data_IF_282414970149
#
_entry.id   IF_282414970149
#
_cell.length_a   1.000
_cell.length_b   1.000
_cell.length_c   1.000
_cell.angle_alpha   90.00
_cell.angle_beta   90.00
_cell.angle_gamma   90.00
#
_symmetry.space_group_name_H-M   'P 1'
#
loop_
_entity.id
_entity.type
_entity.pdbx_description
1 polymer ?
#
# COMPACT_ATOMS: atom_id res chain seq x y z
N UNK A 1 -19.86 -21.90 7.69
CA UNK A 1 -20.15 -20.30 7.81
C UNK A 1 -18.90 -19.78 8.61
N UNK A 2 -18.49 -19.04 7.48
CA UNK A 2 -17.35 -18.31 8.21
C UNK A 2 -17.50 -17.10 8.77
N UNK A 3 -16.60 -16.53 9.94
CA UNK A 3 -17.23 -15.15 10.26
C UNK A 3 -15.72 -14.07 10.56
N UNK A 4 -15.69 -13.14 10.92
CA UNK A 4 -15.02 -12.59 10.94
C UNK A 4 -15.29 -11.06 11.69
N UNK A 5 -13.95 -10.52 12.21
CA UNK A 5 -14.09 -9.42 12.63
C UNK A 5 -12.52 -7.83 12.62
N UNK A 6 -13.00 -7.04 13.28
CA UNK A 6 -12.32 -5.67 12.49
C UNK A 6 -11.62 -5.48 14.54
N UNK A 7 -10.27 -5.69 14.65
CA UNK A 7 -9.43 -4.87 15.69
C UNK A 7 -9.11 -3.76 15.63
N UNK A 8 -9.00 -2.28 15.87
CA UNK A 8 -8.77 -1.16 15.72
C UNK A 8 -7.79 -0.62 16.73
N UNK A 9 -6.66 0.00 16.19
CA UNK A 9 -5.38 0.34 16.76
C UNK A 9 -5.07 1.56 17.05
N UNK A 10 -5.62 2.25 15.59
CA UNK A 10 -5.67 3.71 15.71
C UNK A 10 -6.83 4.60 14.94
N UNK A 11 -6.35 5.46 14.64
CA UNK A 11 -7.44 6.31 13.70
C UNK A 11 -6.38 6.47 12.36
N UNK A 12 -7.14 7.20 11.13
CA UNK A 12 -6.48 7.73 10.29
C UNK A 12 -4.48 6.85 9.82
N UNK A 13 -4.02 7.49 9.39
CA UNK A 13 -2.51 6.82 8.70
C UNK A 13 -1.99 7.26 9.90
N UNK A 14 -1.68 6.26 11.03
CA UNK A 14 -0.55 5.88 12.10
C UNK A 14 0.67 4.76 11.68
N UNK A 15 1.82 5.05 11.85
CA UNK A 15 2.46 4.09 11.84
C UNK A 15 2.85 3.48 12.81
N UNK A 16 2.63 3.90 14.12
CA UNK A 16 2.39 2.59 15.51
C UNK A 16 1.40 2.12 15.72
N UNK A 17 -0.18 2.34 14.88
CA UNK A 17 -0.69 1.66 14.90
C UNK A 17 -1.14 0.43 13.77
N UNK A 18 -0.18 0.28 12.68
CA UNK A 18 0.33 -0.17 11.71
C UNK A 18 0.73 -0.87 12.32
N UNK A 19 1.99 -0.90 12.33
CA UNK A 19 3.03 -1.74 13.37
C UNK A 19 2.50 -2.70 14.22
N UNK A 20 1.35 -2.25 15.20
CA UNK A 20 1.07 -3.63 15.88
C UNK A 20 -0.06 -4.04 15.44
N UNK A 21 -0.76 -3.86 14.24
CA UNK A 21 -1.56 -4.46 13.59
C UNK A 21 -0.78 -5.28 12.45
N UNK A 22 0.48 -4.97 11.82
CA UNK A 22 1.74 -6.11 11.43
C UNK A 22 1.55 -7.35 12.22
N UNK A 23 2.39 -6.70 13.53
CA UNK A 23 3.09 -7.79 14.54
C UNK A 23 2.01 -8.75 14.98
N UNK A 24 0.95 -8.65 15.55
CA UNK A 24 -0.43 -9.26 15.59
C UNK A 24 -0.75 -10.20 14.18
N UNK A 25 -0.68 -9.88 13.10
CA UNK A 25 -0.91 -10.28 11.88
C UNK A 25 0.51 -11.76 11.94
N UNK A 26 1.36 -11.02 11.77
CA UNK A 26 2.56 -12.22 11.73
C UNK A 26 2.60 -13.22 12.73
N UNK A 27 2.16 -12.96 14.31
CA UNK A 27 2.68 -13.71 14.98
C UNK A 27 1.26 -14.93 15.25
N UNK A 28 0.36 -14.47 14.59
CA UNK A 28 -0.77 -15.42 14.41
C UNK A 28 -1.00 -16.10 13.13
N UNK A 29 -0.32 -15.71 11.67
CA UNK A 29 0.32 -16.10 11.15
C UNK A 29 1.04 -17.17 10.88
N UNK A 30 2.45 -16.98 11.91
CA UNK A 30 3.48 -17.97 12.35
C UNK A 30 3.03 -19.12 12.77
N UNK A 31 2.38 -19.09 13.64
CA UNK A 31 1.30 -20.16 14.15
C UNK A 31 0.07 -20.61 14.78
N UNK A 32 -0.24 -20.46 13.34
CA UNK A 32 -2.26 -20.32 13.56
C UNK A 32 -3.11 -21.15 14.35
N UNK A 33 -3.67 -20.55 14.71
CA UNK A 33 -5.16 -21.53 15.91
C UNK A 33 -5.82 -22.17 15.15
N UNK A 34 -5.98 -23.46 15.32
CA UNK A 34 -7.14 -24.37 14.99
C UNK A 34 -8.30 -23.69 14.86
N UNK A 35 -9.04 -23.30 13.06
CA UNK A 35 -9.82 -22.24 12.75
C UNK A 35 -9.79 -21.23 12.58
N UNK A 36 -8.59 -20.46 12.46
CA UNK A 36 -8.05 -19.41 12.21
C UNK A 36 -8.01 -19.54 10.70
N UNK A 37 -8.47 -18.74 9.89
CA UNK A 37 -8.25 -18.83 8.39
C UNK A 37 -7.39 -17.61 7.77
N UNK A 38 -7.68 -16.44 8.20
CA UNK A 38 -6.90 -15.50 7.66
C UNK A 38 -6.57 -14.50 8.96
N UNK A 39 -5.40 -13.63 8.84
CA UNK A 39 -5.22 -12.12 9.47
C UNK A 39 -4.58 -11.06 8.90
N UNK A 40 -5.37 -10.32 8.42
CA UNK A 40 -4.97 -8.77 6.84
C UNK A 40 -4.94 -7.86 7.75
N UNK A 41 -3.76 -7.27 7.96
CA UNK A 41 -3.76 -5.98 8.54
C UNK A 41 -3.71 -4.97 7.23
N UNK A 42 -4.23 -3.62 8.18
CA UNK A 42 -4.66 -2.74 6.89
C UNK A 42 -4.42 -1.08 7.93
N UNK A 43 -3.41 -0.39 7.11
CA UNK A 43 -3.36 1.29 8.23
C UNK A 43 -3.56 0.41 9.84
N UNK A 44 -4.23 1.21 10.51
CA UNK A 44 -4.38 0.64 11.93
C UNK A 44 -5.28 -0.39 12.48
N UNK A 45 -5.43 -1.27 11.61
CA UNK A 45 -6.62 -2.30 11.55
C UNK A 45 -5.91 -3.70 11.00
N UNK A 46 -6.50 -4.68 12.13
CA UNK A 46 -6.28 -5.93 12.05
C UNK A 46 -7.92 -6.68 11.56
N UNK A 47 -7.97 -7.51 10.50
CA UNK A 47 -9.13 -8.40 10.28
C UNK A 47 -9.02 -9.21 10.02
N UNK A 48 -9.59 -10.05 11.54
CA UNK A 48 -9.72 -11.73 11.30
C UNK A 48 -10.65 -12.57 11.00
N UNK A 49 -10.40 -13.50 10.14
CA UNK A 49 -10.96 -14.61 9.90
C UNK A 49 -11.08 -15.69 10.45
N UNK A 50 -12.43 -16.86 11.02
CA UNK A 50 -12.50 -17.69 11.60
C UNK A 50 -13.24 -18.61 11.35
N UNK A 51 -12.82 -20.11 11.14
CA UNK A 51 -14.06 -21.30 11.73
C UNK A 51 -14.94 -20.77 12.76
N UNK A 52 -16.08 -20.28 13.00
CA UNK A 52 -16.72 -20.39 14.33
C UNK A 52 -16.69 -21.73 15.14
N UNK A 53 -17.19 -22.94 14.71
CA UNK A 53 -16.97 -24.46 15.04
C UNK A 53 -15.87 -25.10 15.85
N UNK A 54 -14.43 -24.12 14.87
CA UNK A 54 -13.09 -24.58 15.77
C UNK A 54 -12.52 -23.47 16.55
N UNK A 55 -12.50 -22.12 16.56
CA UNK A 55 -12.33 -21.19 16.83
C UNK A 55 -13.53 -20.23 17.35
N UNK A 56 -13.43 -20.00 18.82
CA UNK A 56 -14.32 -19.03 19.27
C UNK A 56 -13.76 -17.83 19.11
N UNK A 57 -14.24 -16.63 18.85
CA UNK A 57 -14.26 -15.22 19.20
C UNK A 57 -13.41 -14.61 20.38
N UNK A 58 -14.16 -15.19 21.57
CA UNK A 58 -13.46 -14.85 22.74
C UNK A 58 -12.26 -15.59 23.05
N UNK A 59 -11.92 -17.37 22.33
CA UNK A 59 -11.05 -17.69 22.31
C UNK A 59 -9.79 -16.99 21.97
N UNK A 60 -9.75 -16.40 20.84
CA UNK A 60 -9.54 -15.56 19.88
C UNK A 60 -8.80 -13.96 20.27
N UNK A 61 -9.86 -13.02 20.69
CA UNK A 61 -9.52 -12.61 21.49
C UNK A 61 -8.29 -12.81 23.07
N UNK A 62 -8.63 -13.88 23.49
CA UNK A 62 -7.77 -14.56 24.65
C UNK A 62 -6.15 -14.81 24.41
N UNK A 63 -6.08 -15.30 23.16
CA UNK A 63 -4.81 -15.59 22.24
C UNK A 63 -4.03 -14.40 21.98
N UNK A 64 -4.70 -13.17 21.28
CA UNK A 64 -4.27 -12.29 21.04
C UNK A 64 -3.75 -11.44 22.18
N UNK A 65 -4.67 -11.37 23.46
CA UNK A 65 -3.85 -10.83 25.04
C UNK A 65 -2.36 -11.27 25.57
N UNK A 66 -2.59 -13.12 25.04
CA UNK A 66 -1.16 -13.34 25.81
C UNK A 66 -0.28 -13.27 24.56
N UNK A 67 -0.34 -12.84 23.30
CA UNK A 67 0.82 -12.08 22.49
C UNK A 67 1.46 -11.15 22.96
N UNK A 68 2.93 -11.62 23.02
CA UNK A 68 4.07 -10.74 23.65
C UNK A 68 3.51 -9.33 22.35
N UNK A 69 3.90 -7.95 23.17
CA UNK A 69 3.77 -6.28 21.90
C UNK A 69 5.42 -6.68 21.59
N UNK A 70 5.29 -7.67 20.55
CA UNK A 70 6.21 -7.78 19.12
C UNK A 70 6.10 -7.12 17.96
N UNK A 71 7.38 -6.01 18.37
CA UNK A 71 6.84 -4.78 17.26
C UNK A 71 7.44 -5.92 15.65
N UNK A 72 6.71 -5.44 14.87
CA UNK A 72 6.59 -6.09 13.74
C UNK A 72 8.12 -5.49 12.89
N UNK A 73 9.06 -6.16 12.09
CA UNK A 73 10.20 -6.22 11.94
C UNK A 73 9.99 -4.86 11.25
N UNK A 74 11.03 -4.34 10.94
CA UNK A 74 11.38 -2.82 9.87
C UNK A 74 11.55 -3.59 8.81
N UNK A 75 9.90 -3.17 7.90
CA UNK A 75 10.35 -3.64 6.64
C UNK A 75 11.47 -3.38 5.14
N UNK A 76 11.42 -4.09 4.32
CA UNK A 76 12.87 -3.37 3.78
C UNK A 76 12.88 -1.90 2.98
N UNK A 77 13.29 -1.35 2.36
CA UNK A 77 13.65 -0.40 1.64
C UNK A 77 13.64 -0.96 0.26
N UNK A 78 12.24 -0.54 -0.74
CA UNK A 78 12.51 -1.33 -1.75
C UNK A 78 12.49 -0.42 -2.35
N UNK A 79 13.54 0.11 -3.73
CA UNK A 79 13.59 1.13 -5.08
C UNK A 79 12.78 1.29 -5.78
N UNK A 80 12.21 1.96 -6.31
CA UNK A 80 11.23 1.84 -7.31
C UNK A 80 11.65 2.61 -8.33
N UNK A 81 12.02 2.33 -9.93
CA UNK A 81 12.78 3.29 -10.77
C UNK A 81 11.13 4.02 -11.42
N UNK A 82 11.59 5.17 -11.55
CA UNK A 82 10.37 5.81 -12.32
C UNK A 82 10.35 6.48 -13.46
N UNK A 83 9.88 6.96 -14.98
CA UNK A 83 9.99 7.26 -15.66
C UNK A 83 8.98 8.49 -15.11
N UNK A 84 9.35 10.36 -15.02
CA UNK A 84 7.94 10.91 -15.21
C UNK A 84 7.53 11.54 -16.46
N UNK A 85 6.93 10.16 -16.94
CA UNK A 85 6.28 10.63 -18.16
C UNK A 85 4.31 11.14 -18.05
N UNK A 86 4.12 10.98 -17.24
CA UNK A 86 2.59 10.78 -16.47
C UNK A 86 1.90 12.08 -17.76
N UNK A 87 0.51 11.41 -18.02
CA UNK A 87 -0.12 12.65 -18.58
C UNK A 87 -0.80 13.65 -17.75
N UNK A 88 -0.97 13.85 -16.43
CA UNK A 88 -1.26 14.79 -15.36
C UNK A 88 -0.16 15.71 -14.73
N UNK A 89 1.02 15.31 -14.84
CA UNK A 89 1.84 15.67 -14.25
C UNK A 89 2.23 17.11 -15.22
N UNK A 90 1.84 17.93 -15.86
CA UNK A 90 2.31 19.44 -16.58
C UNK A 90 1.14 19.94 -15.61
N UNK A 91 -0.53 19.44 -15.57
CA UNK A 91 -1.67 19.49 -14.88
C UNK A 91 -1.60 19.81 -13.38
N UNK A 92 -0.69 18.70 -12.79
CA UNK A 92 -0.68 18.62 -11.23
C UNK A 92 0.79 20.07 -10.80
N UNK A 93 1.87 20.20 -11.86
CA UNK A 93 2.45 21.39 -11.80
C UNK A 93 1.90 22.76 -11.56
N UNK A 94 1.04 22.85 -12.32
CA UNK A 94 0.14 24.29 -12.54
C UNK A 94 -0.88 24.52 -11.52
N UNK A 95 -1.42 23.19 -11.24
CA UNK A 95 -2.89 23.18 -9.77
C UNK A 95 -1.68 23.64 -9.11
N UNK A 96 -0.51 23.00 -8.44
CA UNK A 96 0.30 23.56 -7.05
C UNK A 96 0.84 24.75 -7.16
N UNK A 97 1.37 25.35 -8.25
CA UNK A 97 2.05 26.42 -8.41
C UNK A 97 3.44 26.16 -8.45
N UNK A 98 3.81 24.52 -9.15
CA UNK A 98 5.23 24.15 -8.72
C UNK A 98 6.06 24.02 -10.27
N UNK A 99 7.26 23.88 -10.60
CA UNK A 99 7.53 23.60 -11.68
C UNK A 99 7.78 21.69 -12.11
N UNK A 100 7.95 21.36 -12.99
CA UNK A 100 8.15 19.90 -13.10
C UNK A 100 9.05 19.59 -11.84
N UNK A 101 9.67 19.31 -12.15
CA UNK A 101 11.01 19.54 -11.21
C UNK A 101 10.86 19.26 -9.96
N UNK A 102 10.30 20.37 -9.38
CA UNK A 102 9.83 20.22 -8.10
C UNK A 102 8.52 19.48 -7.67
N UNK A 103 7.87 18.81 -8.54
CA UNK A 103 6.90 17.94 -8.26
C UNK A 103 7.57 16.75 -8.12
N UNK A 104 8.53 16.03 -9.10
CA UNK A 104 9.47 15.28 -8.90
C UNK A 104 10.33 15.06 -7.81
N UNK A 105 10.95 15.98 -7.32
CA UNK A 105 11.99 16.08 -6.22
C UNK A 105 10.86 15.76 -5.17
N UNK A 106 9.91 16.54 -4.71
CA UNK A 106 8.95 16.70 -3.24
C UNK A 106 8.15 14.87 -3.29
N UNK A 107 8.17 14.20 -4.47
CA UNK A 107 7.52 12.68 -5.03
C UNK A 107 8.70 11.95 -4.21
N UNK A 108 10.15 12.51 -5.10
CA UNK A 108 11.05 11.28 -4.30
C UNK A 108 11.58 11.61 -2.92
N UNK A 109 11.43 12.40 -2.40
CA UNK A 109 11.78 13.00 -0.91
C UNK A 109 11.42 12.02 0.29
N UNK A 110 10.58 11.84 0.40
CA UNK A 110 9.68 11.23 1.22
C UNK A 110 10.36 9.11 1.22
N UNK A 111 10.21 8.48 2.14
CA UNK A 111 10.90 7.48 2.44
C UNK A 111 8.78 6.64 2.98
N UNK A 112 8.34 6.39 1.48
CA UNK A 112 6.93 5.63 1.62
C UNK A 112 6.52 4.24 2.71
N UNK A 113 6.15 4.18 3.38
CA UNK A 113 5.85 3.03 4.20
C UNK A 113 4.55 2.65 3.59
N UNK A 114 4.69 1.16 3.02
CA UNK A 114 3.12 0.47 2.64
C UNK A 114 2.54 -0.10 3.39
N UNK A 115 1.55 0.05 4.02
CA UNK A 115 0.36 0.00 4.98
C UNK A 115 -0.14 -1.31 4.73
N UNK A 116 -0.83 -1.36 3.65
CA UNK A 116 -1.43 -2.66 2.86
C UNK A 116 -1.48 -2.87 1.69
N UNK A 117 -1.17 -3.97 1.41
CA UNK A 117 -1.94 -4.44 -0.54
C UNK A 117 -3.31 -4.33 -0.19
N UNK A 118 -3.77 -4.02 -1.33
CA UNK A 118 -5.15 -4.44 -1.62
C UNK A 118 -5.71 -3.51 -2.71
N UNK A 119 -7.13 -3.42 -2.93
CA UNK A 119 -7.81 -2.69 -3.70
C UNK A 119 -7.63 -3.51 -5.35
N UNK A 120 -6.64 -3.68 -5.85
CA UNK A 120 -6.19 -4.80 -6.90
C UNK A 120 -5.00 -5.25 -6.17
N UNK A 121 -5.14 -6.92 -6.67
CA UNK A 121 -3.51 -7.47 -6.29
C UNK A 121 -2.55 -6.78 -6.55
N UNK A 122 -1.47 -6.53 -5.64
CA UNK A 122 -0.41 -6.11 -5.84
C UNK A 122 -0.08 -4.40 -5.32
N UNK A 123 -1.70 -3.66 -5.67
CA UNK A 123 -1.53 -2.31 -4.94
C UNK A 123 -1.46 -2.22 -4.22
N UNK A 124 0.09 -1.25 -3.43
CA UNK A 124 0.26 -0.57 -2.50
C UNK A 124 0.12 0.79 -1.50
N UNK A 125 -0.91 0.61 -0.80
CA UNK A 125 -1.27 1.67 -0.33
C UNK A 125 -0.33 2.17 0.84
N UNK A 126 0.05 3.57 0.04
CA UNK A 126 1.57 4.03 0.46
C UNK A 126 0.10 5.50 0.92
N UNK A 127 1.81 5.81 2.36
CA UNK A 127 1.32 7.27 2.71
C UNK A 127 3.02 7.84 3.33
N UNK A 128 3.21 9.04 3.37
CA UNK A 128 2.15 10.26 2.84
C UNK A 128 3.11 11.02 1.87
N UNK A 129 2.81 11.59 0.94
CA UNK A 129 3.09 12.71 0.35
C UNK A 129 3.27 13.98 0.87
N UNK A 130 4.13 14.36 0.89
CA UNK A 130 4.92 15.97 0.74
C UNK A 130 3.98 16.91 1.12
N UNK A 131 3.58 17.87 2.23
CA UNK A 131 2.32 18.72 2.24
C UNK A 131 2.07 19.17 1.10
N UNK A 132 3.36 19.79 0.22
CA UNK A 132 2.85 20.66 -1.20
C UNK A 132 2.58 19.63 -2.39
N UNK A 133 2.44 18.62 -2.28
CA UNK A 133 2.29 17.91 -3.32
C UNK A 133 0.43 16.93 -3.14
N UNK A 134 0.14 17.33 -2.21
CA UNK A 134 -1.24 17.20 -1.94
C UNK A 134 -2.05 17.80 -2.88
N UNK A 135 -3.21 16.91 -3.15
CA UNK A 135 -4.07 17.55 -4.39
C UNK A 135 -5.23 16.35 -4.26
N UNK A 136 -6.85 16.53 -4.85
CA UNK A 136 -7.25 16.08 -4.51
C UNK A 136 -7.39 14.84 -5.90
N UNK A 137 -8.25 14.06 -6.38
CA UNK A 137 -8.51 13.03 -7.29
C UNK A 137 -9.21 13.76 -8.15
N UNK A 138 -8.69 13.75 -9.44
CA UNK A 138 -9.42 14.13 -10.52
C UNK A 138 -10.96 13.83 -10.74
N UNK A 139 -11.59 14.83 -10.99
CA UNK A 139 -13.46 14.68 -11.14
C UNK A 139 -13.95 13.52 -11.57
N UNK A 140 -13.25 13.76 -13.00
CA UNK A 140 -13.52 12.39 -14.27
C UNK A 140 -12.68 11.16 -14.23
N UNK A 141 -13.31 10.09 -13.58
CA UNK A 141 -12.38 8.99 -13.13
C UNK A 141 -11.94 8.81 -14.73
N UNK A 142 -10.90 8.34 -14.95
CA UNK A 142 -10.74 7.30 -16.26
C UNK A 142 -10.99 6.37 -16.31
N UNK A 143 -11.66 5.83 -17.30
CA UNK A 143 -12.51 4.07 -17.74
C UNK A 143 -11.33 3.14 -17.66
N UNK A 144 -9.53 3.55 -18.03
CA UNK A 144 -8.42 2.35 -17.74
C UNK A 144 -7.25 3.72 -17.44
N UNK A 145 -6.48 3.43 -16.49
CA UNK A 145 -5.54 3.58 -16.34
C UNK A 145 -4.50 2.64 -16.61
N UNK A 146 -2.85 2.79 -17.69
CA UNK A 146 -2.35 1.76 -17.91
C UNK A 146 -1.51 1.51 -16.83
N UNK A 147 -1.04 0.54 -16.84
CA UNK A 147 -0.38 -0.18 -15.51
C UNK A 147 1.44 -0.27 -16.18
N UNK A 148 2.05 -0.48 -15.41
CA UNK A 148 1.99 0.57 -14.42
C UNK A 148 2.80 1.78 -14.30
N UNK A 149 1.39 2.44 -13.80
CA UNK A 149 1.36 3.58 -13.69
C UNK A 149 1.96 3.93 -11.82
N UNK A 150 2.10 5.08 -12.28
CA UNK A 150 2.72 6.48 -10.60
C UNK A 150 1.53 7.40 -10.70
N UNK A 151 0.82 7.77 -9.94
CA UNK A 151 0.27 8.17 -9.95
C UNK A 151 -0.11 9.04 -7.87
N UNK A 152 -0.40 10.23 -7.52
CA UNK A 152 -1.04 10.79 -6.15
C UNK A 152 -2.32 11.02 -6.69
N UNK A 153 -2.54 10.73 -5.19
CA UNK A 153 -4.14 11.84 -4.49
C UNK A 153 -4.47 11.59 -3.37
N UNK A 154 -5.07 13.11 -2.91
CA UNK A 154 -4.84 13.59 -1.58
C UNK A 154 -3.79 13.35 -0.97
N UNK A 155 -3.26 13.03 0.03
CA UNK A 155 -2.18 12.38 0.99
C UNK A 155 -1.18 11.24 0.59
N UNK A 156 -1.67 10.71 -0.67
CA UNK A 156 -1.37 9.17 -1.23
C UNK A 156 -0.52 9.25 -2.41
N UNK A 157 0.69 8.23 -2.67
CA UNK A 157 0.93 8.43 -3.68
C UNK A 157 1.08 6.93 -3.82
N UNK A 158 0.54 6.17 -5.10
CA UNK A 158 0.26 4.93 -5.12
C UNK A 158 0.78 4.11 -6.71
N UNK A 159 0.99 3.22 -6.92
CA UNK A 159 1.49 2.53 -7.88
C UNK A 159 0.33 1.43 -8.78
N UNK A 160 -0.66 1.65 -9.70
CA UNK A 160 -1.11 0.75 -10.64
C UNK A 160 -0.75 -0.64 -11.05
N UNK A 161 -0.79 -1.77 -10.55
CA UNK A 161 -0.10 -3.00 -11.05
C UNK A 161 -0.87 -3.21 -12.00
N UNK A 162 -2.13 -3.35 -12.10
CA UNK A 162 -3.09 -3.61 -13.16
C UNK A 162 -3.93 -2.22 -14.02
N UNK A 163 -4.24 -2.11 -15.47
CA UNK A 163 -4.80 -1.60 -15.91
C UNK A 163 -6.63 -1.71 -15.05
N UNK A 164 -7.12 -0.24 -15.05
CA UNK A 164 -7.94 -1.00 -13.96
C UNK A 164 -8.76 1.54 -13.89
N UNK A 165 -9.81 1.17 -13.75
CA UNK A 165 -10.81 2.69 -13.88
C UNK A 165 -10.05 3.86 -12.51
N UNK A 166 -9.70 4.77 -12.84
CA UNK A 166 -9.13 5.67 -11.57
C UNK A 166 -9.37 6.81 -12.14
N UNK A 167 -9.26 7.75 -10.83
CA UNK A 167 -9.09 9.38 -10.63
C UNK A 167 -8.08 9.88 -9.97
N UNK A 168 -6.99 8.65 -10.24
CA UNK A 168 -5.71 9.53 -9.22
C UNK A 168 -5.15 10.17 -10.24
N UNK A 169 -4.52 11.49 -10.10
CA UNK A 169 -3.09 12.16 -10.95
C UNK A 169 -2.10 11.23 -11.54
N UNK A 170 -2.06 11.46 -13.07
CA UNK A 170 -0.91 10.34 -12.99
C UNK A 170 0.24 10.92 -13.25
N UNK A 171 1.36 10.90 -12.57
CA UNK A 171 2.79 11.67 -12.55
C UNK A 171 3.83 10.62 -13.27
N UNK A 172 3.42 9.39 -13.79
CA UNK A 172 5.07 8.86 -14.59
C UNK A 172 4.51 7.52 -14.59
N UNK A 173 5.46 6.71 -14.91
CA UNK A 173 5.57 5.53 -15.19
C UNK A 173 6.73 4.23 -14.25
N UNK A 174 6.09 3.29 -13.72
CA UNK A 174 6.98 2.57 -12.91
C UNK A 174 8.04 1.85 -13.57
N UNK A 175 9.12 1.56 -13.76
CA UNK A 175 9.96 0.65 -14.63
C UNK A 175 10.16 -0.65 -14.27
N UNK A 176 9.59 -0.76 -13.12
CA UNK A 176 9.27 -2.60 -12.21
C UNK A 176 7.90 -2.85 -11.97
N UNK A 177 7.49 -3.94 -12.39
CA UNK A 177 6.48 -4.37 -11.85
C UNK A 177 6.33 -4.59 -10.57
N UNK A 178 5.25 -3.95 -9.88
CA UNK A 178 5.17 -4.18 -8.53
C UNK A 178 4.25 -5.39 -8.43
N UNK A 179 3.34 -5.75 -9.32
CA UNK A 179 2.77 -7.30 -9.37
C UNK A 179 2.89 -8.56 -10.45
N UNK A 180 3.37 -9.53 -10.38
CA UNK A 180 3.20 -10.47 -11.20
C UNK A 180 2.71 -11.61 -11.54
N UNK A 181 1.74 -12.48 -11.74
CA UNK A 181 1.05 -13.54 -11.01
C UNK A 181 2.01 -14.69 -11.63
N UNK A 182 3.13 -14.36 -12.73
CA UNK A 182 3.87 -15.28 -13.22
C UNK A 182 5.07 -15.76 -12.33
N UNK A 183 5.49 -14.69 -11.50
CA UNK A 183 5.83 -14.86 -10.03
C UNK A 183 6.41 -15.81 -9.18
N UNK A 184 7.70 -16.82 -8.89
CA UNK A 184 7.22 -17.39 -7.13
C UNK A 184 6.97 -16.31 -6.00
N UNK A 185 7.21 -15.65 -6.50
CA UNK A 185 6.67 -14.55 -5.10
C UNK A 185 6.00 -13.25 -6.21
N UNK A 186 4.71 -13.44 -6.26
CA UNK A 186 3.80 -12.51 -7.30
C UNK A 186 4.24 -11.02 -6.68
N UNK A 187 4.01 -10.78 -5.24
CA UNK A 187 4.03 -9.25 -5.36
C UNK A 187 5.64 -8.47 -4.69
N UNK A 188 5.76 -7.49 -5.42
CA UNK A 188 7.26 -7.19 -5.03
C UNK A 188 7.67 -6.16 -3.31
N UNK A 189 6.50 -6.04 -3.41
CA UNK A 189 6.15 -4.94 -1.75
C UNK A 189 5.51 -6.10 -0.88
N UNK A 190 5.54 -5.58 0.46
CA UNK A 190 4.93 -6.25 1.15
C UNK A 190 4.41 -5.27 2.38
N UNK A 191 3.14 -5.38 3.21
CA UNK A 191 3.27 -4.06 4.43
C UNK A 191 3.90 -4.29 5.14
N UNK A 192 4.71 -2.79 5.33
CA UNK A 192 5.76 -2.44 6.15
C UNK A 192 6.75 -2.10 5.63
N UNK A 193 6.57 -3.07 4.47
CA UNK A 193 8.35 -2.02 3.59
C UNK A 193 7.94 -0.45 3.42
N UNK A 194 9.07 -0.52 2.87
CA UNK A 194 9.46 1.31 2.55
C UNK A 194 9.66 1.36 0.51
N UNK A 195 9.16 2.21 0.71
CA UNK A 195 9.54 2.80 -1.32
C UNK A 195 9.94 3.65 -1.05
N UNK A 196 11.44 3.90 -2.36
CA UNK A 196 11.60 5.18 -2.21
C UNK A 196 11.59 4.84 -3.56
N UNK A 197 10.80 6.37 -4.49
CA UNK A 197 10.99 6.32 -5.48
C UNK A 197 11.87 6.82 -6.33
N UNK A 198 12.74 6.63 -7.56
CA UNK A 198 14.08 7.19 -8.04
C UNK A 198 13.77 7.52 -9.37
N UNK A 199 13.80 8.86 -9.67
CA UNK A 199 13.31 9.31 -11.45
C UNK A 199 14.59 8.32 -12.30
N UNK A 200 14.35 7.88 -13.50
CA UNK A 200 15.11 6.82 -13.77
C UNK A 200 14.58 6.85 -15.51
N UNK A 201 15.05 6.65 -16.22
CA UNK A 201 14.73 6.14 -17.66
C UNK A 201 14.99 4.95 -18.16
N UNK A 202 14.37 4.67 -18.86
CA UNK A 202 14.23 2.84 -19.42
C UNK A 202 13.02 2.24 -20.26
N UNK A 203 12.54 0.98 -20.63
CA UNK A 203 11.85 0.72 -20.88
C UNK A 203 10.76 0.17 -19.82
N UNK A 204 9.42 0.44 -20.31
CA UNK A 204 8.26 -0.21 -19.45
C UNK A 204 8.21 -1.59 -18.72
N UNK A 205 8.22 -2.49 -17.82
CA UNK A 205 8.41 -3.57 -17.77
C UNK A 205 6.67 -4.35 -18.48
N UNK A 206 7.08 -5.53 -19.12
CA UNK A 206 6.09 -5.95 -20.18
C UNK A 206 4.27 -6.16 -18.87
N UNK A 207 3.35 -6.25 -19.81
CA UNK A 207 1.99 -6.32 -18.68
C UNK A 207 2.13 -7.92 -18.52
#
# INVERSE_FOLDING_TARGET
MVRGFYLRFGEGVSEEANRRALALAEALLRDPPPGLLDAVPAYGVLYLEYDPRRLSRGRLLRLLRGLPPERAEEGRVVEIPVRYDGEDLPEVASRLGLSLEAVKALHQKPLYRVYALGFTPGFPCLAEVEPALRLPRQPHPRPRVPAPAVAVAGVQPGIYPLPSPRGWNLIGTSLVAVYDPHRETPFLLRPGDRVRFLEAEGPTPPE
#
